data_IF_179312279214
#
_entry.id   IF_179312279214
#
_cell.length_a   1.000
_cell.length_b   1.000
_cell.length_c   1.000
_cell.angle_alpha   90.00
_cell.angle_beta   90.00
_cell.angle_gamma   90.00
#
_symmetry.space_group_name_H-M   'P 1'
#
loop_
_entity.id
_entity.type
_entity.pdbx_description
1 polymer ?
#
# COMPACT_ATOMS: atom_id res chain seq x y z
N UNK A 1 18.05 7.89 -9.91
CA UNK A 1 17.31 7.05 -8.11
C UNK A 1 18.43 6.62 -7.53
N UNK A 2 19.44 6.14 -8.60
CA UNK A 2 20.66 5.41 -7.96
C UNK A 2 21.70 6.05 -7.51
N UNK A 3 21.90 7.18 -7.89
CA UNK A 3 23.21 8.75 -7.80
C UNK A 3 22.19 9.19 -6.53
N UNK A 4 21.37 8.56 -5.97
CA UNK A 4 20.44 9.09 -4.43
C UNK A 4 20.49 8.18 -3.42
N UNK A 5 21.17 7.04 -3.67
CA UNK A 5 21.44 5.65 -2.86
C UNK A 5 20.18 4.86 -2.75
N UNK A 6 19.04 5.11 -3.98
CA UNK A 6 17.51 4.35 -3.75
C UNK A 6 18.19 2.77 -4.62
N UNK A 7 17.78 1.92 -3.86
CA UNK A 7 17.30 0.52 -4.57
C UNK A 7 16.55 -0.05 -5.40
N UNK A 8 16.46 0.23 -6.56
CA UNK A 8 15.35 -0.27 -7.56
C UNK A 8 15.02 -2.10 -7.10
N UNK A 9 14.07 -2.08 -7.40
CA UNK A 9 13.05 -3.85 -7.23
C UNK A 9 12.63 -4.09 -8.58
N UNK A 10 12.40 -4.80 -9.50
CA UNK A 10 12.46 -4.78 -10.54
C UNK A 10 10.39 -5.58 -10.69
N UNK A 11 9.88 -4.97 -11.48
CA UNK A 11 8.53 -4.79 -11.76
C UNK A 11 7.85 -6.51 -11.38
N UNK A 12 6.57 -7.03 -10.62
CA UNK A 12 6.17 -7.50 -9.72
C UNK A 12 6.96 -8.48 -9.06
N UNK A 13 8.57 -8.34 -8.77
CA UNK A 13 9.02 -8.51 -7.58
C UNK A 13 8.83 -8.04 -6.22
N UNK A 14 8.98 -8.98 -5.06
CA UNK A 14 8.48 -7.87 -3.65
C UNK A 14 10.00 -7.94 -3.05
N UNK A 15 10.05 -7.07 -2.41
CA UNK A 15 10.83 -6.49 -1.08
C UNK A 15 10.28 -6.69 -0.15
N UNK A 16 11.02 -7.83 0.74
CA UNK A 16 11.22 -8.17 2.46
C UNK A 16 11.83 -7.06 3.08
N UNK A 17 11.13 -5.87 3.98
CA UNK A 17 11.49 -5.10 4.98
C UNK A 17 11.45 -5.32 6.12
N UNK A 18 11.79 -5.30 7.36
CA UNK A 18 11.23 -5.64 8.74
C UNK A 18 9.96 -7.00 8.87
N UNK A 19 9.99 -8.26 7.99
CA UNK A 19 8.84 -8.62 7.93
C UNK A 19 7.55 -8.13 7.18
N UNK A 20 7.78 -6.64 6.39
CA UNK A 20 6.38 -6.44 5.55
C UNK A 20 6.73 -6.88 4.19
N UNK A 21 6.00 -7.53 3.48
CA UNK A 21 6.19 -7.61 2.17
C UNK A 21 5.87 -6.03 0.91
N UNK A 22 6.92 -6.02 0.33
CA UNK A 22 6.04 -4.67 -0.69
C UNK A 22 6.05 -5.42 -2.03
N UNK A 23 5.13 -5.12 -2.49
CA UNK A 23 5.40 -5.43 -4.35
C UNK A 23 4.00 -3.97 -4.74
N UNK A 24 4.38 -3.90 -5.81
CA UNK A 24 3.03 -2.92 -6.75
C UNK A 24 1.64 -3.70 -6.52
N UNK A 25 1.74 -5.40 -6.58
CA UNK A 25 0.52 -5.89 -6.25
C UNK A 25 1.52 -7.33 -6.11
N UNK A 26 -0.16 -7.82 -5.37
CA UNK A 26 0.27 -9.14 -5.53
C UNK A 26 -0.99 -10.21 -6.15
N UNK A 27 -0.80 -11.03 -6.83
CA UNK A 27 -1.64 -11.91 -7.38
C UNK A 27 -2.67 -12.47 -6.82
N UNK A 28 -4.02 -12.18 -7.15
CA UNK A 28 -5.62 -12.73 -6.55
C UNK A 28 -5.22 -14.40 -7.08
N UNK A 29 -4.92 -15.17 -8.39
CA UNK A 29 -5.11 -16.55 -8.33
C UNK A 29 -3.88 -16.75 -9.65
N UNK A 30 -4.12 -17.99 -9.84
CA UNK A 30 -2.87 -19.07 -10.59
C UNK A 30 -2.71 -17.73 -12.19
N UNK A 31 -3.76 -17.20 -12.32
CA UNK A 31 -3.53 -16.11 -13.73
C UNK A 31 -2.91 -14.89 -13.55
N UNK A 32 -2.09 -14.63 -12.06
CA UNK A 32 -1.13 -13.50 -11.79
C UNK A 32 -2.33 -11.70 -11.88
N UNK A 33 -3.48 -12.18 -11.69
CA UNK A 33 -4.14 -10.57 -12.15
C UNK A 33 -4.34 -10.02 -10.39
N UNK A 34 -4.54 -8.69 -10.44
CA UNK A 34 -3.76 -8.18 -9.28
C UNK A 34 -4.95 -8.21 -8.31
N UNK A 35 -4.71 -8.13 -6.80
CA UNK A 35 -5.89 -8.43 -6.26
C UNK A 35 -6.99 -6.96 -6.40
N UNK A 36 -8.12 -7.25 -6.32
CA UNK A 36 -8.84 -6.03 -6.93
C UNK A 36 -10.25 -5.66 -6.09
N UNK A 37 -10.83 -4.91 -6.26
CA UNK A 37 -12.17 -4.41 -5.09
C UNK A 37 -11.86 -3.53 -3.96
N UNK A 38 -12.63 -3.57 -3.39
CA UNK A 38 -12.49 -2.65 -2.06
C UNK A 38 -11.87 -2.90 -0.94
N UNK A 39 -12.02 -4.41 -0.25
CA UNK A 39 -11.20 -4.22 0.67
C UNK A 39 -9.85 -5.66 0.49
N UNK A 40 -8.91 -4.55 -0.59
CA UNK A 40 -7.63 -5.40 -0.27
C UNK A 40 -6.73 -5.99 0.23
N UNK A 41 -6.67 -5.09 1.20
CA UNK A 41 -6.09 -5.66 2.92
C UNK A 41 -6.65 -6.20 3.16
N UNK A 42 -7.56 -7.03 3.52
CA UNK A 42 -7.92 -8.14 4.02
C UNK A 42 -7.69 -9.37 3.13
N UNK A 43 -8.18 -9.12 1.91
CA UNK A 43 -8.10 -9.80 1.06
C UNK A 43 -6.19 -10.46 0.59
N UNK A 44 -5.41 -9.87 1.21
CA UNK A 44 -4.30 -9.65 1.13
C UNK A 44 -3.65 -10.76 1.84
N UNK A 45 -4.10 -9.97 3.90
CA UNK A 45 -4.35 -11.26 4.47
C UNK A 45 -5.07 -12.33 4.66
N UNK A 46 -6.23 -12.94 3.74
CA UNK A 46 -6.39 -13.90 4.15
C UNK A 46 -5.81 -14.76 2.77
N UNK A 47 -5.57 -14.23 1.88
CA UNK A 47 -4.65 -14.98 0.65
C UNK A 47 -3.24 -15.50 0.71
N UNK A 48 -2.69 -14.77 1.17
CA UNK A 48 -0.92 -14.54 1.73
C UNK A 48 -0.74 -14.53 2.95
N UNK A 49 -1.85 -14.66 3.97
CA UNK A 49 -0.96 -14.85 5.26
C UNK A 49 0.51 -14.53 5.68
N UNK A 50 0.43 -12.97 5.37
CA UNK A 50 1.96 -12.09 5.43
C UNK A 50 1.54 -10.95 5.94
N UNK A 51 2.76 -10.22 5.91
CA UNK A 51 2.27 -8.74 6.17
C UNK A 51 2.43 -7.91 4.73
N UNK A 52 1.78 -6.88 4.35
CA UNK A 52 1.73 -7.08 3.24
C UNK A 52 1.38 -5.32 2.92
N UNK A 53 1.95 -4.69 1.34
CA UNK A 53 1.74 -3.07 1.31
C UNK A 53 1.49 -3.48 -0.32
N UNK A 54 0.94 -2.68 -0.92
CA UNK A 54 0.53 -2.66 -2.39
C UNK A 54 0.20 -1.27 -2.51
N UNK A 55 0.50 -0.82 -3.93
CA UNK A 55 0.23 0.76 -4.24
C UNK A 55 -0.79 0.54 -5.03
N UNK A 56 -1.08 -0.31 -6.24
CA UNK A 56 -1.66 -0.81 -7.73
C UNK A 56 -2.93 0.11 -7.87
N UNK A 57 -4.11 0.01 -6.59
CA UNK A 57 -5.23 0.29 -6.64
C UNK A 57 -5.61 1.55 -6.66
N UNK A 58 -4.41 2.23 -5.86
CA UNK A 58 -4.71 3.90 -5.36
C UNK A 58 -5.58 4.02 -4.34
N UNK A 59 -5.92 3.12 -3.95
CA UNK A 59 -6.74 2.97 -2.69
C UNK A 59 -6.24 3.33 -1.17
N UNK A 60 -6.65 3.69 -0.21
CA UNK A 60 -6.59 3.23 0.97
C UNK A 60 -7.31 2.81 1.81
N UNK A 61 -6.44 1.00 2.14
CA UNK A 61 -6.98 0.23 2.82
C UNK A 61 -6.22 -0.82 3.47
N UNK A 62 -6.56 0.10 4.79
CA UNK A 62 -5.97 -1.24 5.51
C UNK A 62 -6.61 -2.28 6.39
N UNK A 63 -5.77 -2.92 7.19
CA UNK A 63 -6.35 -4.68 7.75
C UNK A 63 -5.41 -4.89 9.12
N UNK A 64 -5.86 -5.65 9.74
CA UNK A 64 -4.90 -6.54 10.69
C UNK A 64 -5.69 -7.71 11.15
N UNK A 65 -4.56 -8.42 11.35
CA UNK A 65 -5.20 -10.30 11.32
C UNK A 65 -4.07 -10.55 12.64
N UNK A 66 -4.41 -11.48 13.58
CA UNK A 66 -3.70 -12.40 14.52
C UNK A 66 -3.54 -13.47 13.98
N UNK A 67 -2.70 -14.17 13.89
CA UNK A 67 -2.08 -15.58 14.01
C UNK A 67 -2.31 -16.06 15.29
N UNK A 68 -2.74 -17.70 15.13
CA UNK A 68 -2.79 -18.21 16.33
C UNK A 68 -1.75 -18.66 17.59
N UNK A 69 -0.51 -18.10 17.14
CA UNK A 69 0.94 -18.08 17.45
C UNK A 69 0.90 -16.83 18.03
N UNK A 70 0.02 -15.71 18.14
CA UNK A 70 0.35 -14.34 18.57
C UNK A 70 0.30 -12.76 17.51
N UNK A 71 0.88 -13.97 16.19
CA UNK A 71 1.93 -12.91 15.55
C UNK A 71 0.80 -11.84 14.94
N UNK A 72 1.12 -10.38 15.06
CA UNK A 72 0.23 -9.47 14.45
C UNK A 72 0.26 -9.34 12.78
N UNK A 73 -0.40 -9.20 11.87
CA UNK A 73 -0.21 -9.11 10.62
C UNK A 73 -0.84 -7.70 10.62
N UNK A 74 -0.34 -6.84 9.25
CA UNK A 74 -0.54 -5.76 9.36
C UNK A 74 -0.59 -5.75 7.26
N UNK A 75 -1.95 -5.89 6.23
CA UNK A 75 -1.90 -5.03 5.51
C UNK A 75 -2.45 -3.86 4.71
N UNK A 76 -1.92 -3.18 3.42
CA UNK A 76 -2.29 -2.16 3.43
C UNK A 76 -2.08 -1.69 1.86
N UNK A 77 -3.14 -0.88 1.34
CA UNK A 77 -3.13 -1.09 0.35
C UNK A 77 -2.92 1.34 0.56
N UNK A 78 -1.88 1.29 -0.35
CA UNK A 78 -1.22 2.61 0.20
C UNK A 78 -1.76 3.87 -0.44
N UNK A 79 -2.97 3.82 -1.53
CA UNK A 79 -3.54 4.92 -2.05
C UNK A 79 -2.42 5.15 -3.31
N UNK A 80 -2.29 6.20 -3.68
CA UNK A 80 -1.60 7.13 -4.72
C UNK A 80 -1.25 8.41 -4.02
N UNK A 81 0.00 8.93 -4.91
CA UNK A 81 0.00 10.92 -4.73
C UNK A 81 0.15 11.48 -5.96
N UNK A 82 -0.76 11.27 -6.12
CA UNK A 82 -1.74 12.05 -7.83
C UNK A 82 -2.92 13.00 -7.99
N UNK A 83 -2.81 14.34 -7.97
CA UNK A 83 -3.28 15.17 -7.95
C UNK A 83 -4.00 15.87 -9.28
N UNK A 84 -4.27 15.10 -10.36
CA UNK A 84 -4.60 15.35 -11.77
C UNK A 84 -5.71 14.04 -12.18
N UNK A 85 -6.50 14.05 -12.95
CA UNK A 85 -7.13 13.58 -13.68
C UNK A 85 -6.39 12.05 -14.02
N UNK A 86 -7.17 11.26 -14.79
CA UNK A 86 -6.78 10.20 -15.06
C UNK A 86 -7.58 9.98 -16.16
N UNK A 87 -7.56 10.08 -17.59
CA UNK A 87 -8.20 9.67 -18.39
C UNK A 87 -8.79 7.90 -18.33
N UNK A 88 -7.90 7.35 -17.82
CA UNK A 88 -8.12 5.40 -17.95
C UNK A 88 -8.90 5.33 -16.96
N UNK A 89 -8.61 6.21 -15.84
CA UNK A 89 -9.59 5.85 -14.48
C UNK A 89 -11.30 6.34 -14.84
N UNK A 90 -11.50 6.65 -15.34
CA UNK A 90 -13.12 7.23 -15.68
C UNK A 90 -13.64 7.55 -14.28
N UNK A 91 -14.86 7.09 -14.01
CA UNK A 91 -15.56 7.37 -12.88
C UNK A 91 -14.66 7.17 -11.38
N UNK A 92 -13.88 6.16 -11.42
CA UNK A 92 -14.01 5.11 -10.25
C UNK A 92 -12.22 6.15 -9.70
N UNK A 93 -11.85 7.21 -10.30
CA UNK A 93 -10.97 7.75 -10.08
C UNK A 93 -11.79 8.77 -8.40
N UNK A 94 -12.75 8.85 -8.07
CA UNK A 94 -13.36 9.34 -7.07
C UNK A 94 -13.29 8.61 -5.63
N UNK A 95 -12.62 7.47 -5.82
CA UNK A 95 -12.82 6.73 -4.70
C UNK A 95 -11.19 7.04 -4.33
N UNK A 96 -10.00 7.10 -5.06
CA UNK A 96 -8.82 7.55 -5.12
C UNK A 96 -8.41 7.81 -4.24
N UNK A 97 -7.60 7.43 -2.96
CA UNK A 97 -7.03 8.49 -2.01
C UNK A 97 -5.60 8.63 -2.18
N UNK A 98 -5.18 9.62 -1.90
CA UNK A 98 -3.69 11.20 -2.62
C UNK A 98 -3.44 11.48 -1.66
N UNK A 99 -2.27 11.01 -0.81
CA UNK A 99 -1.51 11.00 0.54
C UNK A 99 -0.18 10.48 0.62
N UNK A 100 0.01 10.64 2.04
CA UNK A 100 1.33 9.90 2.44
C UNK A 100 1.19 8.93 3.62
N UNK A 101 1.37 7.51 3.74
CA UNK A 101 1.99 6.73 4.31
C UNK A 101 2.35 6.74 5.25
N UNK A 102 2.91 6.65 6.66
CA UNK A 102 3.66 6.62 7.37
C UNK A 102 3.84 5.56 8.49
N UNK A 103 4.76 4.40 8.46
CA UNK A 103 4.47 3.16 9.33
C UNK A 103 5.97 3.71 10.24
N UNK A 104 5.43 3.38 11.97
CA UNK A 104 5.89 3.62 12.70
C UNK A 104 6.14 2.21 13.23
N UNK A 105 7.48 2.14 14.48
CA UNK A 105 7.64 0.94 14.81
C UNK A 105 7.65 -0.28 14.10
N UNK A 106 7.67 0.08 12.56
CA UNK A 106 8.05 -1.97 12.02
C UNK A 106 8.87 -2.32 13.07
N UNK A 107 7.75 -3.86 13.28
CA UNK A 107 8.30 -5.11 14.19
C UNK A 107 8.02 -5.79 13.48
N UNK A 108 8.81 -7.29 12.96
CA UNK A 108 8.19 -8.72 12.22
C UNK A 108 7.03 -8.69 11.69
N UNK A 109 6.93 -7.15 10.79
CA UNK A 109 5.39 -7.20 10.34
C UNK A 109 4.10 -6.58 10.61
N UNK A 110 4.57 -6.29 12.14
CA UNK A 110 3.70 -5.62 12.85
C UNK A 110 4.16 -4.20 12.50
N UNK A 111 3.32 -2.70 12.78
CA UNK A 111 3.87 -1.52 12.51
C UNK A 111 2.03 -0.53 13.40
N UNK A 112 2.44 0.42 13.52
CA UNK A 112 1.65 1.55 14.01
C UNK A 112 1.56 2.23 12.28
N UNK A 113 0.10 2.74 11.91
CA UNK A 113 -0.19 3.30 10.83
C UNK A 113 -0.29 5.19 11.11
N UNK A 114 0.11 5.78 10.18
CA UNK A 114 -0.44 6.98 10.42
C UNK A 114 -0.26 7.61 8.91
N UNK A 115 -1.70 8.19 8.49
CA UNK A 115 -2.03 8.93 6.68
C UNK A 115 -1.97 10.08 6.98
N UNK A 116 -1.96 10.77 5.64
CA UNK A 116 -1.57 12.10 5.69
C UNK A 116 -1.96 12.48 4.38
N UNK A 117 -3.03 13.45 4.01
CA UNK A 117 -3.98 13.73 3.02
C UNK A 117 -3.31 14.32 2.38
N UNK A 118 -3.47 14.71 1.11
CA UNK A 118 -2.77 15.38 0.08
C UNK A 118 -3.31 16.79 0.42
N UNK A 119 -4.18 17.11 0.31
CA UNK A 119 -4.61 18.07 0.81
C UNK A 119 -4.49 18.74 2.04
N UNK A 120 -3.95 18.07 3.00
CA UNK A 120 -3.37 18.35 4.17
C UNK A 120 -2.22 18.95 3.95
N UNK A 121 -1.59 18.07 3.27
CA UNK A 121 0.05 18.47 2.35
C UNK A 121 -0.08 19.49 1.99
N UNK A 122 -0.56 19.88 0.94
CA UNK A 122 -0.55 21.31 0.16
C UNK A 122 -1.03 22.34 1.28
N UNK A 123 -1.99 22.13 1.82
CA UNK A 123 -2.54 23.19 3.09
C UNK A 123 -1.32 24.18 4.08
N UNK A 124 -0.15 23.15 3.98
CA UNK A 124 0.47 22.92 4.87
C UNK A 124 1.62 23.50 4.39
N UNK A 125 2.22 22.78 3.23
CA UNK A 125 3.77 23.13 2.48
C UNK A 125 3.22 23.43 1.08
N UNK A 126 1.74 23.79 0.66
CA UNK A 126 2.01 24.13 -0.82
C UNK A 126 2.19 25.54 -0.88
N UNK A 127 3.06 26.13 -2.13
CA UNK A 127 3.23 27.17 -2.50
C UNK A 127 2.18 28.12 -2.99
N UNK A 128 2.28 29.04 -1.95
CA UNK A 128 0.99 30.06 -2.08
C UNK A 128 0.95 30.87 -3.15
#
# INVERSE_FOLDING_TARGET
FKEYGWQEVPYKQNKVLNGVYYAHHFPSGILGSAISGENIARTLLTKHKVSATVGHSHLLDYATSTLPNGRKLNALSAGCYLNHKEHFARDTQHMWWSGIVVKREVTNGSYNIETIDYNAIRREYGRR
#
